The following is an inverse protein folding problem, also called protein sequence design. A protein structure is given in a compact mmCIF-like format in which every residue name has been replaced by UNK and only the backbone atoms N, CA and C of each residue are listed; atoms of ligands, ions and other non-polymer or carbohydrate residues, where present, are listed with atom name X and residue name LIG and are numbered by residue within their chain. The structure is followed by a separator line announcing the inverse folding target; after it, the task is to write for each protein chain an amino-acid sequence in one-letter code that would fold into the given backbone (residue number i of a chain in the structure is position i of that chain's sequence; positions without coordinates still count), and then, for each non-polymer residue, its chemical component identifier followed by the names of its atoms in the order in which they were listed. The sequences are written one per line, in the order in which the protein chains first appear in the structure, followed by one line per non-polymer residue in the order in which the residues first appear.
data_IF_328874200229
#
_entry.id   IF_328874200229
#
_cell.length_a   1.000
_cell.length_b   1.000
_cell.length_c   1.000
_cell.angle_alpha   90.00
_cell.angle_beta   90.00
_cell.angle_gamma   90.00
#
_symmetry.space_group_name_H-M   'P 1'
#
loop_
_entity.id
_entity.type
_entity.pdbx_description
1 polymer ?
#
# COMPACT_ATOMS: atom_id res chain seq x y z
N UNK A 1 17.59 -8.42 -9.73
CA UNK A 1 17.32 -6.85 -9.99
C UNK A 1 17.56 -6.09 -9.43
N UNK A 2 17.80 -5.02 -9.97
CA UNK A 2 18.18 -3.87 -9.14
C UNK A 2 16.96 -2.93 -8.37
N UNK A 3 16.15 -3.60 -8.92
CA UNK A 3 14.94 -2.44 -8.03
C UNK A 3 14.39 -3.31 -6.74
N UNK A 4 14.84 -4.62 -6.32
CA UNK A 4 14.34 -4.99 -5.54
C UNK A 4 14.57 -4.40 -3.66
N UNK A 5 16.28 -3.99 -3.75
CA UNK A 5 16.63 -3.21 -2.56
C UNK A 5 15.33 -2.17 -2.26
N UNK A 6 15.74 -1.03 -3.89
CA UNK A 6 14.97 -0.04 -3.64
C UNK A 6 13.33 -0.08 -3.13
N UNK A 7 12.99 -1.44 -3.12
CA UNK A 7 11.20 -1.74 -3.21
C UNK A 7 11.29 -1.97 -1.52
N UNK A 8 12.34 -3.20 -1.05
CA UNK A 8 11.82 -3.76 0.39
C UNK A 8 11.98 -2.17 1.16
N UNK A 9 13.08 -1.20 0.77
CA UNK A 9 13.57 -0.17 1.78
C UNK A 9 12.26 0.74 1.61
N UNK A 10 11.24 1.09 0.30
CA UNK A 10 10.01 1.87 0.45
C UNK A 10 9.12 1.23 1.13
N UNK A 11 9.37 0.12 0.99
CA UNK A 11 8.04 -0.53 1.82
C UNK A 11 8.00 -1.19 3.19
N UNK A 12 9.22 -0.80 3.69
CA UNK A 12 9.47 -1.01 5.07
C UNK A 12 9.38 0.57 5.69
N UNK A 13 9.60 1.58 5.05
CA UNK A 13 9.70 2.72 5.17
C UNK A 13 7.65 3.54 5.76
N UNK A 14 6.92 2.81 4.84
CA UNK A 14 5.47 2.94 4.67
C UNK A 14 5.06 2.02 5.81
N UNK A 15 5.43 1.39 5.63
CA UNK A 15 4.88 0.66 7.14
C UNK A 15 5.34 0.63 8.38
N UNK A 16 6.38 1.52 8.69
CA UNK A 16 6.70 2.45 9.71
C UNK A 16 5.68 3.24 10.08
N UNK A 17 5.52 3.78 9.19
CA UNK A 17 4.83 5.63 8.87
C UNK A 17 3.43 4.99 9.41
N UNK A 18 2.65 3.59 8.94
CA UNK A 18 1.43 3.37 8.92
C UNK A 18 1.29 2.70 10.35
N UNK A 19 2.10 2.51 10.89
CA UNK A 19 2.12 2.02 12.29
C UNK A 19 2.13 2.72 13.10
N UNK A 20 3.04 4.07 12.71
CA UNK A 20 2.72 5.36 13.54
C UNK A 20 1.61 5.88 13.54
N UNK A 21 0.88 5.77 12.44
CA UNK A 21 -0.93 6.42 12.29
C UNK A 21 -1.48 5.75 12.70
N UNK A 22 -1.35 3.91 13.03
CA UNK A 22 -2.57 3.48 13.40
C UNK A 22 -2.37 3.69 14.75
N UNK A 23 -1.28 4.18 15.69
CA UNK A 23 -0.90 4.31 17.03
C UNK A 23 -1.64 5.70 17.12
N UNK A 24 -1.42 6.47 16.27
CA UNK A 24 -1.74 8.05 16.98
C UNK A 24 -3.50 7.70 16.46
N UNK A 25 -3.85 7.26 15.69
CA UNK A 25 -5.65 7.66 15.58
C UNK A 25 -6.08 6.60 16.28
N UNK A 26 -6.19 5.44 16.64
CA UNK A 26 -6.06 4.64 17.23
C UNK A 26 -7.49 3.58 16.49
N UNK A 27 -7.32 3.56 15.20
CA UNK A 27 -8.25 2.84 14.24
C UNK A 27 -7.99 1.85 14.15
N UNK A 28 -6.93 1.10 14.27
CA UNK A 28 -6.49 -0.14 14.29
C UNK A 28 -5.10 -0.51 14.52
N UNK A 29 -4.89 -2.11 14.67
CA UNK A 29 -3.89 -2.57 15.35
C UNK A 29 -2.64 -2.53 14.44
N UNK A 30 -1.37 -1.32 15.26
CA UNK A 30 -0.45 -1.02 14.64
C UNK A 30 0.25 -2.08 14.42
N UNK A 31 0.65 -3.48 14.59
CA UNK A 31 1.57 -4.64 13.96
C UNK A 31 1.02 -5.14 12.68
N UNK A 32 -0.32 -5.19 12.78
CA UNK A 32 -1.02 -5.58 11.91
C UNK A 32 -1.34 -4.75 10.61
N UNK A 33 -1.25 -3.49 10.94
CA UNK A 33 -1.06 -2.69 10.04
C UNK A 33 0.28 -2.52 9.64
N UNK A 34 1.71 -2.26 10.55
CA UNK A 34 2.88 -3.05 9.86
C UNK A 34 2.88 -3.84 9.41
N UNK A 35 2.40 -5.02 9.43
CA UNK A 35 2.78 -6.11 8.43
C UNK A 35 1.95 -6.43 7.23
N UNK A 36 0.61 -5.03 7.28
CA UNK A 36 0.15 -5.51 5.98
C UNK A 36 0.96 -4.40 5.24
N UNK A 37 1.35 -2.86 5.75
CA UNK A 37 1.57 -2.26 4.70
C UNK A 37 3.21 -2.84 4.26
N UNK A 38 3.96 -3.86 5.15
CA UNK A 38 5.35 -3.97 4.09
C UNK A 38 4.49 -5.29 3.38
N UNK A 39 3.72 -6.01 3.40
CA UNK A 39 3.56 -7.11 2.77
C UNK A 39 2.77 -6.89 1.45
N UNK A 40 2.07 -5.96 1.31
CA UNK A 40 0.72 -5.88 0.26
C UNK A 40 1.16 -6.04 -0.83
N UNK A 41 2.28 -5.51 -1.26
CA UNK A 41 3.11 -5.68 -2.66
C UNK A 41 3.83 -6.87 -3.20
N UNK A 42 4.18 -7.77 -1.84
CA UNK A 42 5.35 -8.79 -1.92
C UNK A 42 4.64 -9.43 -3.19
N UNK A 43 3.43 -9.54 -3.63
CA UNK A 43 3.54 -10.68 -5.18
C UNK A 43 4.25 -9.31 -6.06
N UNK A 44 4.50 -8.67 -6.07
CA UNK A 44 5.37 -7.50 -7.39
C UNK A 44 6.42 -7.90 -6.70
N UNK A 45 7.50 -8.13 -6.14
CA UNK A 45 8.32 -8.27 -5.39
C UNK A 45 8.71 -9.90 -6.22
N UNK A 46 7.98 -10.75 -6.01
CA UNK A 46 8.39 -11.97 -7.01
C UNK A 46 7.88 -11.81 -8.51
N UNK A 47 7.26 -11.02 -9.52
CA UNK A 47 6.84 -10.74 -10.20
C UNK A 47 8.01 -10.09 -11.39
N UNK A 48 9.00 -9.15 -9.99
CA UNK A 48 10.04 -8.75 -10.54
C UNK A 48 11.31 -9.62 -10.50
N UNK A 49 11.33 -10.57 -9.52
CA UNK A 49 12.32 -11.64 -10.20
C UNK A 49 11.96 -12.44 -11.18
N UNK A 50 10.84 -12.91 -11.13
CA UNK A 50 10.51 -13.86 -12.10
C UNK A 50 10.34 -13.57 -13.39
N UNK A 51 9.99 -12.45 -13.88
CA UNK A 51 9.29 -12.10 -15.06
C UNK A 51 10.12 -10.85 -15.62
N UNK A 52 10.76 -11.15 -17.10
CA UNK A 52 11.90 -9.89 -17.08
C UNK A 52 10.69 -8.83 -17.39
N UNK A 53 9.87 -9.09 -18.10
CA UNK A 53 8.76 -7.96 -18.86
C UNK A 53 7.83 -7.52 -17.66
N UNK A 54 8.17 -7.53 -16.42
CA UNK A 54 7.29 -6.63 -14.82
C UNK A 54 7.81 -5.90 -14.99
N UNK A 55 9.57 -5.73 -14.84
CA UNK A 55 9.87 -4.60 -14.58
C UNK A 55 10.14 -3.12 -15.07
N UNK A 56 9.67 -3.06 -16.59
CA UNK A 56 8.92 -2.09 -17.32
C UNK A 56 7.52 -1.53 -16.89
N UNK A 57 6.70 -2.52 -16.50
CA UNK A 57 5.40 -2.21 -16.08
C UNK A 57 5.03 -1.58 -15.00
N UNK A 58 5.93 -2.35 -13.60
CA UNK A 58 6.35 -1.54 -12.29
C UNK A 58 6.94 -0.48 -12.44
N UNK A 59 7.62 0.03 -13.21
CA UNK A 59 8.19 1.66 -13.65
C UNK A 59 7.35 2.74 -13.98
N UNK A 60 6.28 2.26 -14.93
CA UNK A 60 5.14 2.80 -15.31
C UNK A 60 4.39 3.40 -14.15
N UNK A 61 3.63 2.18 -13.69
CA UNK A 61 3.06 1.93 -12.36
C UNK A 61 3.20 3.41 -11.56
N UNK A 62 4.68 2.92 -11.10
CA UNK A 62 5.34 3.64 -9.76
C UNK A 62 5.59 5.32 -10.71
N UNK A 63 5.56 5.56 -11.91
CA UNK A 63 5.62 6.96 -12.84
C UNK A 63 4.05 7.31 -12.68
N UNK A 64 3.13 6.84 -12.23
CA UNK A 64 1.75 7.39 -12.19
C UNK A 64 1.32 7.20 -13.49
N UNK A 65 1.76 6.48 -14.43
CA UNK A 65 1.50 6.66 -16.00
C UNK A 65 0.65 5.25 -16.20
N UNK A 66 -0.38 4.75 -15.34
CA UNK A 66 -1.09 3.47 -15.34
C UNK A 66 -2.28 3.82 -14.40
N UNK A 67 -3.35 4.20 -14.46
CA UNK A 67 -4.28 4.23 -14.17
C UNK A 67 -5.06 3.22 -13.16
N UNK A 68 -4.95 1.88 -13.57
CA UNK A 68 -5.24 1.11 -13.25
C UNK A 68 -3.99 -0.24 -13.33
N UNK A 69 -3.32 -0.44 -11.54
CA UNK A 69 -2.21 -1.82 -12.28
C UNK A 69 -2.88 -3.09 -12.04
N UNK A 70 -3.98 -2.98 -11.74
CA UNK A 70 -4.63 -4.77 -11.64
C UNK A 70 -4.65 -5.32 -13.16
N UNK A 71 -5.59 -4.11 -13.79
CA UNK A 71 -6.18 -4.49 -14.73
C UNK A 71 -4.91 -4.65 -16.04
N UNK A 72 -4.08 -3.31 -15.88
CA UNK A 72 -2.76 -3.76 -17.23
C UNK A 72 -1.89 -4.69 -16.28
N UNK A 73 -1.74 -5.20 -15.15
CA UNK A 73 -1.23 -6.80 -15.24
C UNK A 73 -1.56 -7.51 -16.05
N UNK A 74 -3.08 -7.46 -15.61
CA UNK A 74 -3.65 -8.69 -16.13
C UNK A 74 -3.83 -8.36 -18.08
N UNK A 75 -3.62 -7.73 -18.20
CA UNK A 75 -4.01 -7.52 -20.12
C UNK A 75 -2.71 -7.56 -20.17
N UNK A 76 -1.32 -7.23 -19.64
CA UNK A 76 0.20 -7.24 -20.56
C UNK A 76 0.83 -8.86 -19.88
N UNK A 77 0.33 -9.51 -18.28
CA UNK A 77 0.97 -10.60 -18.00
C UNK A 77 0.15 -11.90 -17.54
N UNK A 78 -1.27 -11.23 -17.79
CA UNK A 78 -2.20 -12.57 -17.63
C UNK A 78 -2.31 -12.73 -16.09
N UNK A 79 -1.47 -12.23 -15.24
CA UNK A 79 -1.12 -12.15 -13.59
C UNK A 79 -1.39 -10.66 -12.79
N UNK A 80 -1.85 -10.75 -12.31
CA UNK A 80 -1.93 -9.42 -11.43
C UNK A 80 -0.87 -9.84 -9.43
N UNK A 81 -0.13 -8.68 -8.82
CA UNK A 81 0.69 -8.81 -8.15
C UNK A 81 -0.17 -8.89 -7.02
N UNK A 82 -1.57 -8.34 -6.84
CA UNK A 82 -2.38 -8.69 -5.57
C UNK A 82 -2.68 -10.31 -5.15
N UNK A 83 -3.07 -10.91 -6.40
CA UNK A 83 -3.15 -12.19 -6.03
C UNK A 83 -2.44 -13.03 -5.63
N UNK A 84 -1.06 -12.77 -6.44
CA UNK A 84 0.43 -13.49 -5.82
C UNK A 84 0.81 -12.96 -4.09
N UNK A 85 0.42 -12.21 -4.38
CA UNK A 85 0.89 -11.64 -2.55
C UNK A 85 -0.71 -12.34 -1.47
N UNK A 86 -1.86 -12.37 -2.35
CA UNK A 86 -2.55 -12.79 -1.70
C UNK A 86 -2.10 -14.43 -0.77
N UNK A 87 -1.69 -15.14 -2.07
CA UNK A 87 -1.43 -16.32 -2.19
C UNK A 87 -0.33 -16.40 -1.07
N UNK A 88 1.11 -15.85 -1.29
CA UNK A 88 2.31 -15.80 -0.28
C UNK A 88 1.46 -15.69 1.22
N UNK A 89 0.61 -14.55 1.31
CA UNK A 89 0.06 -14.12 2.85
C UNK A 89 -0.57 -15.54 3.33
N UNK A 90 -1.21 -16.08 2.81
CA UNK A 90 -2.46 -17.15 3.35
C UNK A 90 -0.79 -18.71 3.50
N UNK A 91 -0.15 -18.52 2.76
CA UNK A 91 1.20 -19.18 2.53
C UNK A 91 2.08 -20.13 4.02
N UNK A 92 2.10 -18.22 4.57
CA UNK A 92 2.20 -17.50 6.20
C UNK A 92 1.78 -17.70 6.68
N UNK A 93 0.53 -17.73 6.79
CA UNK A 93 -0.68 -18.14 7.96
C UNK A 93 -0.63 -16.87 8.27
N UNK A 94 -0.97 -15.47 7.56
CA UNK A 94 -1.12 -14.38 7.98
C UNK A 94 -2.56 -14.44 7.97
N UNK A 95 -3.34 -13.50 9.21
CA UNK A 95 -4.81 -13.61 9.23
C UNK A 95 -5.65 -13.28 8.30
N UNK A 96 -6.43 -13.73 7.98
CA UNK A 96 -7.67 -13.86 6.70
C UNK A 96 -8.14 -12.30 6.61
N UNK A 97 -8.23 -11.64 7.49
CA UNK A 97 -8.28 -10.00 7.08
C UNK A 97 -6.93 -9.61 6.38
N UNK A 98 -6.17 -9.56 6.52
CA UNK A 98 -4.49 -9.23 6.05
C UNK A 98 -4.81 -9.55 4.86
N UNK A 99 -4.91 -10.95 4.40
CA UNK A 99 -4.76 -11.87 3.20
C UNK A 99 -6.22 -11.24 2.03
N UNK A 100 -7.13 -10.86 2.87
CA UNK A 100 -8.25 -10.68 1.72
C UNK A 100 -7.93 -9.45 1.96
N UNK A 101 -7.21 -7.95 2.33
CA UNK A 101 -6.75 -7.16 2.61
C UNK A 101 -5.42 -6.74 1.21
N UNK A 102 -4.48 -7.59 1.28
CA UNK A 102 -3.95 -7.86 0.42
C UNK A 102 -4.43 -7.93 -1.25
N UNK A 103 -5.25 -8.86 -1.24
CA UNK A 103 -5.91 -9.24 -2.65
C UNK A 103 -6.51 -7.59 -2.96
N UNK A 104 -7.39 -6.85 -1.86
CA UNK A 104 -8.18 -6.16 -2.61
C UNK A 104 -7.65 -4.56 -2.06
N UNK A 105 -6.33 -4.66 -2.25
CA UNK A 105 -5.67 -3.01 -1.53
C UNK A 105 -5.74 -1.60 -3.23
N UNK A 106 -5.68 -2.62 -4.17
CA UNK A 106 -6.36 -1.34 -5.64
C UNK A 106 -7.94 -1.17 -5.98
N UNK A 107 -8.56 -2.09 -4.78
CA UNK A 107 -10.22 -1.74 -5.18
C UNK A 107 -10.57 -1.04 -4.66
N UNK A 108 -10.92 0.05 -5.13
CA UNK A 108 -11.64 1.48 -4.29
C UNK A 108 -12.97 1.07 -3.26
N UNK A 109 -13.83 0.37 -3.54
CA UNK A 109 -14.91 0.00 -3.27
C UNK A 109 -14.45 -0.99 -1.85
N UNK A 110 -13.11 -1.32 -1.79
CA UNK A 110 -12.59 -1.95 -0.36
C UNK A 110 -12.83 -0.33 1.10
N UNK A 111 -12.45 0.79 0.08
CA UNK A 111 -12.79 1.84 1.05
C UNK A 111 -13.80 2.26 1.86
N UNK A 112 -14.68 2.06 0.27
CA UNK A 112 -16.38 3.13 0.74
C UNK A 112 -17.38 2.01 1.41
N UNK A 113 -16.25 0.60 1.32
CA UNK A 113 -17.39 -0.03 2.73
C UNK A 113 -18.33 -0.94 1.36
N UNK A 114 -18.15 -0.47 0.47
CA UNK A 114 -19.40 -1.87 -1.01
C UNK A 114 -18.38 -2.97 -0.78
N UNK A 115 -17.36 -3.26 -1.13
CA UNK A 115 -16.41 -4.71 -1.13
C UNK A 115 -16.65 -5.83 -0.22
N UNK A 116 -17.82 -6.67 -0.91
CA UNK A 116 -18.27 -7.82 -0.21
C UNK A 116 -17.30 -8.26 1.07
N UNK A 117 -16.24 -8.99 0.58
CA UNK A 117 -15.37 -9.60 1.45
C UNK A 117 -14.23 -8.77 2.31
N UNK A 118 -14.43 -7.38 2.43
CA UNK A 118 -13.77 -6.55 3.11
C UNK A 118 -14.59 -6.20 4.52
N UNK A 119 -13.62 -6.45 5.63
CA UNK A 119 -14.35 -5.77 7.01
C UNK A 119 -14.06 -4.70 7.19
N UNK A 120 -14.82 -4.06 8.51
CA UNK A 120 -13.75 -2.77 8.79
C UNK A 120 -12.31 -2.88 8.97
N UNK A 121 -11.57 -3.76 9.55
CA UNK A 121 -10.42 -3.95 10.39
C UNK A 121 -9.53 -3.80 8.67
N UNK A 122 -9.78 -4.71 7.74
CA UNK A 122 -8.72 -4.86 6.19
C UNK A 122 -8.97 -3.21 6.23
N UNK A 123 -10.62 -2.44 5.76
CA UNK A 123 -10.37 -1.17 4.96
C UNK A 123 -9.35 -0.35 5.96
N UNK A 124 -9.23 -0.37 6.94
CA UNK A 124 -9.19 0.45 7.88
C UNK A 124 -7.24 0.25 7.22
N UNK A 125 -6.85 -0.79 7.39
CA UNK A 125 -5.63 -1.16 6.91
C UNK A 125 -4.99 -1.01 5.55
N UNK A 126 -5.47 -1.01 4.89
CA UNK A 126 -6.01 -0.34 3.13
C UNK A 126 -5.76 1.22 3.32
N UNK A 127 -6.41 1.79 4.09
CA UNK A 127 -6.62 3.52 4.29
C UNK A 127 -5.40 3.88 5.15
N UNK A 128 -4.88 3.16 6.04
CA UNK A 128 -3.82 3.54 7.07
C UNK A 128 -2.30 3.37 6.02
N UNK A 129 -2.36 2.63 5.51
CA UNK A 129 -1.14 1.86 4.06
C UNK A 129 -1.56 3.27 3.00
N UNK A 130 -2.24 3.43 3.12
CA UNK A 130 -2.38 4.37 1.62
C UNK A 130 -2.28 5.94 1.67
N UNK A 131 -2.70 6.58 3.27
CA UNK A 131 -2.26 7.53 3.57
C UNK A 131 -0.51 7.59 3.94
N UNK A 132 -0.40 6.12 4.41
CA UNK A 132 1.21 6.46 4.66
C UNK A 132 2.25 6.63 3.50
N UNK A 133 1.75 5.62 2.49
CA UNK A 133 2.38 5.92 1.07
C UNK A 133 2.60 7.40 0.39
N UNK A 134 1.28 7.79 0.56
CA UNK A 134 1.01 9.41 0.14
C UNK A 134 1.78 9.96 1.10
N UNK A 135 2.54 10.12 2.27
CA UNK A 135 3.50 10.79 3.63
C UNK A 135 4.81 10.15 3.05
N UNK A 136 4.61 9.16 2.93
CA UNK A 136 6.29 8.83 1.99
C UNK A 136 6.69 9.25 1.02
N UNK A 137 5.36 9.09 0.08
CA UNK A 137 6.23 9.60 -1.26
C UNK A 137 6.25 11.37 -1.43
N UNK A 138 5.43 12.21 -0.56
CA UNK A 138 5.60 13.94 -0.08
C UNK A 138 7.00 14.06 0.27
N UNK A 139 7.18 13.42 1.19
CA UNK A 139 8.47 13.03 2.44
C UNK A 139 9.50 13.21 1.19
N UNK A 140 9.86 11.70 0.42
CA UNK A 140 11.30 11.45 0.10
C UNK A 140 11.13 11.68 -1.59
N UNK A 141 9.94 12.03 -2.57
CA UNK A 141 9.89 12.51 -3.87
C UNK A 141 9.36 13.70 -4.37
N UNK A 142 8.77 14.36 -3.34
CA UNK A 142 7.80 15.62 -3.15
C UNK A 142 6.69 15.65 -4.55
N UNK A 143 6.18 14.57 -4.53
CA UNK A 143 5.15 14.20 -5.77
C UNK A 143 4.53 13.07 -4.47
N UNK A 144 2.88 13.38 -5.56
CA UNK A 144 1.95 12.29 -4.75
C UNK A 144 2.62 10.94 -5.34
N UNK A 145 1.99 9.73 -4.04
CA UNK A 145 1.54 8.66 -4.61
C UNK A 145 1.17 7.98 -5.55
N UNK A 146 1.25 6.38 -6.74
CA UNK A 146 1.32 6.46 -8.09
C UNK A 146 -0.56 6.60 -7.74
N UNK A 147 -1.11 5.83 -6.93
CA UNK A 147 -2.69 6.28 -7.01
C UNK A 147 -3.50 6.98 -5.79
N UNK A 148 -2.88 8.04 -5.19
CA UNK A 148 -3.58 8.89 -4.49
C UNK A 148 -4.69 9.35 -5.23
N UNK A 149 -4.58 10.09 -6.35
CA UNK A 149 -5.44 10.63 -6.92
C UNK A 149 -6.65 9.42 -7.20
N UNK A 150 -6.76 8.22 -7.62
CA UNK A 150 -8.22 7.09 -7.49
C UNK A 150 -8.10 6.82 -6.10
N UNK A 151 -7.22 6.87 -4.99
CA UNK A 151 -8.13 6.76 -3.96
C UNK A 151 -8.25 7.31 -3.02
N UNK A 152 -7.31 8.26 -2.62
CA UNK A 152 -7.08 9.04 -1.60
C UNK A 152 -7.48 9.77 -1.23
N UNK A 153 -8.63 10.23 -1.87
CA UNK A 153 -10.13 10.92 -0.70
C UNK A 153 -10.92 10.12 -0.19
N UNK A 154 -10.94 8.22 -0.64
CA UNK A 154 -11.40 7.75 -0.09
C UNK A 154 -10.94 7.35 1.32
N UNK A 155 -9.19 6.93 1.55
CA UNK A 155 -8.99 6.40 2.34
C UNK A 155 -8.61 8.02 3.61
N UNK A 156 -9.01 8.82 3.00
CA UNK A 156 -8.97 10.15 4.29
C UNK A 156 -10.13 10.01 4.85
N UNK A 157 -11.41 9.93 4.35
CA UNK A 157 -12.37 9.90 4.45
C UNK A 157 -12.87 8.49 5.54
N UNK A 158 -12.22 7.29 5.20
CA UNK A 158 -11.95 6.33 5.69
C UNK A 158 -11.72 6.54 7.34
N UNK A 159 -10.34 7.31 7.29
CA UNK A 159 -9.90 7.44 8.84
C UNK A 159 -10.01 8.88 9.36
N UNK A 160 -11.06 9.24 8.78
CA UNK A 160 -11.84 11.14 9.52
C UNK A 160 -10.32 11.71 9.41
N UNK A 161 -9.48 12.20 8.33
CA UNK A 161 -8.69 12.78 8.28
C UNK A 161 -9.06 13.41 6.87
N UNK A 162 -8.32 14.66 6.27
CA UNK A 162 -8.85 15.61 5.34
C UNK A 162 -7.18 15.60 4.43
N UNK A 163 -6.89 16.82 3.47
CA UNK A 163 -5.88 16.56 2.72
C UNK A 163 -4.93 17.09 3.42
N UNK A 164 -5.55 18.74 4.17
CA UNK A 164 -4.28 19.37 5.31
C UNK A 164 -3.61 18.38 5.88
N UNK A 165 -3.85 17.62 6.44
CA UNK A 165 -3.33 16.62 7.49
C UNK A 165 -2.24 15.93 6.96
N UNK A 166 -1.99 15.74 5.59
CA UNK A 166 -0.70 15.59 5.46
C UNK A 166 0.51 15.80 5.83
N UNK A 167 0.52 17.16 5.63
CA UNK A 167 1.85 18.17 5.47
C UNK A 167 2.37 17.55 7.19
N UNK A 168 1.48 17.54 8.11
CA UNK A 168 1.60 17.41 9.49
C UNK A 168 2.20 16.04 9.65
N UNK A 169 1.69 15.18 8.77
CA UNK A 169 1.82 13.72 8.87
C UNK A 169 3.50 13.33 8.37
N UNK A 170 3.37 14.49 6.92
CA UNK A 170 4.81 14.36 6.39
C UNK A 170 6.40 14.86 7.58
N UNK A 171 5.66 15.89 8.46
CA UNK A 171 6.58 16.40 9.59
C UNK A 171 6.61 15.43 10.29
N UNK A 172 5.67 14.50 11.01
CA UNK A 172 5.63 13.47 12.13
C UNK A 172 6.65 12.24 11.45
N UNK A 173 6.20 11.93 10.08
CA UNK A 173 7.04 11.13 9.82
C UNK A 173 8.67 11.38 9.34
N UNK A 174 8.82 12.07 9.35
CA UNK A 174 10.51 12.51 9.31
C UNK A 174 11.00 12.47 10.42
N UNK A 175 10.31 12.81 11.55
CA UNK A 175 10.91 12.55 12.85
C UNK A 175 10.90 10.85 13.19
N UNK A 176 10.02 10.55 12.90
CA UNK A 176 9.78 8.58 13.14
C UNK A 176 10.98 8.26 12.47
N UNK A 177 11.32 8.37 10.94
CA UNK A 177 12.14 7.79 10.07
C UNK A 177 13.76 8.30 10.94
N UNK A 178 13.81 9.36 11.35
CA UNK A 178 15.25 9.60 11.76
C UNK A 178 15.71 8.87 12.98
N UNK A 179 14.69 8.59 14.03
CA UNK A 179 15.05 7.64 15.45
C UNK A 179 15.49 6.15 15.14
N UNK A 180 14.97 5.65 13.89
CA UNK A 180 15.01 4.14 13.79
C UNK A 180 16.44 4.29 13.07
#
# INVERSE_FOLDING_TARGET
SGMLGPFWDASAKIAVIAASLARQTHLANADEVYTFALFRDCGAAVLLQSLVEYAPLYSRWLASAVDDPIETELDEIGVHHALIGHKLAQSWYLPASTCTAILAHHDASALDGTHAHIGADGRRMIALAMIAEQTYYRLSHDRPAPEWQRMGAAALTCCDLAEHDIAELVSLARSSLAAG
#
